data_IF_592151435399
#
_entry.id   IF_592151435399
#
_cell.length_a   1.000
_cell.length_b   1.000
_cell.length_c   1.000
_cell.angle_alpha   90.00
_cell.angle_beta   90.00
_cell.angle_gamma   90.00
#
_symmetry.space_group_name_H-M   'P 1'
#
loop_
_entity.id
_entity.type
_entity.pdbx_description
1 polymer ?
#
# COMPACT_ATOMS: atom_id res chain seq x y z
N UNK A 1 23.61 -32.19 6.73
CA UNK A 1 23.93 -30.71 6.90
C UNK A 1 22.61 -30.38 7.55
N UNK A 2 22.65 -30.03 9.01
CA UNK A 2 22.01 -28.93 9.85
C UNK A 2 21.71 -27.87 10.11
N UNK A 3 20.77 -27.44 8.88
CA UNK A 3 20.37 -26.32 8.77
C UNK A 3 19.71 -25.71 10.00
N UNK A 4 19.94 -24.79 10.84
CA UNK A 4 19.59 -24.27 11.69
C UNK A 4 18.97 -22.88 11.11
N UNK A 5 17.61 -23.66 10.61
CA UNK A 5 16.63 -22.23 10.01
C UNK A 5 16.06 -21.35 11.27
N UNK A 6 15.90 -19.89 11.32
CA UNK A 6 15.12 -19.42 12.44
C UNK A 6 14.15 -19.74 12.50
N UNK A 7 13.06 -21.10 13.06
CA UNK A 7 12.06 -21.23 13.69
C UNK A 7 11.60 -21.42 14.25
N UNK A 8 10.45 -21.19 15.22
CA UNK A 8 9.86 -21.04 16.28
C UNK A 8 10.51 -21.63 17.77
N UNK A 9 11.51 -22.33 17.50
CA UNK A 9 12.49 -23.19 19.02
C UNK A 9 13.74 -22.82 18.12
N UNK A 10 14.00 -21.63 17.77
CA UNK A 10 15.43 -21.22 17.39
C UNK A 10 16.24 -20.91 18.46
N UNK A 11 17.63 -20.20 18.37
CA UNK A 11 18.37 -19.67 19.51
C UNK A 11 17.82 -18.23 19.97
N UNK A 12 16.79 -17.71 19.18
CA UNK A 12 16.10 -16.60 19.31
C UNK A 12 15.42 -16.83 20.62
N UNK A 13 14.62 -17.53 20.50
CA UNK A 13 13.13 -17.47 21.49
C UNK A 13 14.08 -17.27 23.04
N UNK A 14 15.01 -17.54 22.87
CA UNK A 14 15.92 -17.27 24.83
C UNK A 14 16.95 -16.21 24.64
N UNK A 15 16.71 -15.65 23.64
CA UNK A 15 18.05 -14.27 23.88
C UNK A 15 17.80 -13.41 24.74
N UNK A 16 16.37 -13.23 25.53
CA UNK A 16 16.60 -12.08 26.32
C UNK A 16 17.20 -12.59 27.41
N UNK A 17 17.11 -13.62 27.65
CA UNK A 17 18.49 -14.59 28.60
C UNK A 17 20.01 -13.86 28.50
N UNK A 18 20.72 -13.76 27.37
CA UNK A 18 21.80 -13.67 27.46
C UNK A 18 22.04 -11.43 27.10
N UNK A 19 21.27 -10.72 26.72
CA UNK A 19 21.07 -9.68 26.83
C UNK A 19 21.52 -8.85 27.75
N UNK A 20 21.86 -7.72 28.39
CA UNK A 20 21.65 -7.36 29.67
C UNK A 20 20.71 -6.44 29.67
N UNK A 21 19.76 -5.91 30.31
CA UNK A 21 18.74 -5.06 30.98
C UNK A 21 19.17 -3.66 31.36
N UNK A 22 20.36 -3.41 31.81
CA UNK A 22 20.93 -2.18 31.88
C UNK A 22 22.29 -2.13 31.27
N UNK A 23 22.07 -0.85 30.92
CA UNK A 23 23.57 -0.06 29.87
C UNK A 23 24.25 0.02 31.09
N UNK A 24 24.74 -0.27 32.23
CA UNK A 24 25.74 -0.24 33.53
C UNK A 24 26.96 -1.18 33.02
N UNK A 25 27.52 -1.34 32.11
CA UNK A 25 28.57 -2.00 31.52
C UNK A 25 29.48 -1.86 32.53
N UNK A 26 29.44 -1.02 33.34
CA UNK A 26 31.19 -0.53 34.13
C UNK A 26 31.27 -1.81 35.42
N UNK A 27 30.49 -2.54 35.74
CA UNK A 27 30.89 -3.59 36.99
C UNK A 27 31.12 -4.71 36.31
N UNK A 28 32.57 -5.02 36.02
CA UNK A 28 33.59 -6.05 36.24
C UNK A 28 33.63 -6.71 37.07
N UNK A 29 32.58 -7.58 37.35
CA UNK A 29 32.48 -8.99 38.15
C UNK A 29 33.03 -10.15 37.89
N UNK A 30 34.26 -10.52 38.33
CA UNK A 30 34.79 -11.91 38.10
C UNK A 30 34.27 -13.04 38.07
N UNK A 31 32.66 -12.96 38.85
CA UNK A 31 31.94 -13.72 38.19
C UNK A 31 31.25 -14.10 37.03
N UNK A 32 31.21 -12.81 36.12
CA UNK A 32 30.57 -12.82 35.02
C UNK A 32 31.15 -13.34 34.16
N UNK A 33 32.45 -13.58 33.63
CA UNK A 33 33.52 -14.01 32.90
C UNK A 33 33.15 -15.06 32.29
N UNK A 34 32.29 -15.77 32.84
CA UNK A 34 31.98 -17.76 32.01
C UNK A 34 30.46 -17.33 31.57
N UNK A 35 29.84 -16.04 31.93
CA UNK A 35 28.26 -16.12 31.42
C UNK A 35 28.73 -15.16 30.37
N UNK A 36 29.57 -14.40 30.79
CA UNK A 36 30.16 -13.19 29.22
C UNK A 36 30.34 -14.29 27.96
N UNK A 37 31.22 -14.93 28.10
CA UNK A 37 31.96 -16.40 27.09
C UNK A 37 31.08 -16.85 26.75
N UNK A 38 29.51 -17.33 27.39
CA UNK A 38 28.60 -17.98 26.80
C UNK A 38 27.79 -17.35 25.58
N UNK A 39 27.40 -16.26 26.75
CA UNK A 39 26.28 -15.37 25.74
C UNK A 39 27.16 -14.53 24.57
N UNK A 40 28.59 -14.48 24.25
CA UNK A 40 29.51 -14.33 23.23
C UNK A 40 29.00 -15.05 22.11
N UNK A 41 29.36 -16.51 22.65
CA UNK A 41 28.90 -17.80 22.01
C UNK A 41 26.87 -17.54 21.35
N UNK A 42 26.27 -17.47 21.84
CA UNK A 42 25.10 -17.65 21.64
C UNK A 42 24.44 -16.20 20.93
N UNK A 43 25.02 -15.04 21.22
CA UNK A 43 24.72 -13.43 20.27
C UNK A 43 25.35 -13.97 18.89
N UNK A 44 26.47 -14.15 18.94
CA UNK A 44 27.27 -14.65 17.82
C UNK A 44 26.04 -15.66 17.07
N UNK A 45 25.94 -16.35 17.56
CA UNK A 45 24.63 -17.46 16.57
C UNK A 45 23.63 -17.14 16.46
N UNK A 46 23.15 -16.23 16.84
CA UNK A 46 21.79 -15.70 17.03
C UNK A 46 21.96 -14.81 15.97
N UNK A 47 23.37 -13.80 15.30
CA UNK A 47 23.38 -12.94 14.50
C UNK A 47 23.87 -13.66 12.76
N UNK A 48 24.41 -14.78 13.12
CA UNK A 48 24.60 -15.59 12.02
C UNK A 48 23.49 -16.18 11.41
N UNK A 49 23.31 -16.25 10.12
CA UNK A 49 21.97 -16.79 9.59
C UNK A 49 22.36 -18.45 9.20
N UNK A 50 23.46 -18.95 9.26
CA UNK A 50 23.76 -20.57 9.19
C UNK A 50 25.27 -20.56 10.19
N UNK A 51 25.38 -21.89 10.66
CA UNK A 51 26.04 -22.14 11.34
C UNK A 51 26.73 -23.43 10.66
N UNK A 52 27.97 -23.55 9.73
CA UNK A 52 28.41 -24.51 9.64
C UNK A 52 28.75 -25.52 10.15
N UNK A 53 29.07 -26.95 9.25
CA UNK A 53 29.17 -28.26 10.20
C UNK A 53 30.78 -27.97 10.97
N UNK A 54 31.59 -27.24 10.38
CA UNK A 54 32.98 -26.98 11.30
C UNK A 54 33.01 -25.94 12.12
N UNK A 55 31.68 -25.57 12.59
CA UNK A 55 31.02 -24.54 13.75
C UNK A 55 31.78 -22.93 13.41
N UNK A 56 32.20 -22.85 11.83
CA UNK A 56 32.21 -21.42 11.55
C UNK A 56 30.55 -20.70 11.25
N UNK A 57 30.75 -19.23 11.32
CA UNK A 57 29.38 -18.29 11.07
C UNK A 57 29.06 -18.07 10.22
N UNK A 58 28.24 -18.55 9.23
CA UNK A 58 27.51 -17.63 8.06
C UNK A 58 26.74 -16.04 8.22
N UNK A 59 27.49 -15.38 7.57
CA UNK A 59 26.47 -13.98 7.32
C UNK A 59 26.52 -14.04 5.85
N UNK A 60 24.69 -13.99 5.44
CA UNK A 60 24.36 -13.89 3.75
C UNK A 60 24.54 -12.43 3.50
N UNK A 61 25.33 -12.05 2.35
CA UNK A 61 25.43 -11.20 1.66
C UNK A 61 26.15 -11.33 -0.27
N UNK A 62 26.24 -10.62 -0.69
CA UNK A 62 26.94 -10.22 -1.60
C UNK A 62 27.78 -9.83 -1.91
N UNK A 63 29.47 -10.78 -1.63
CA UNK A 63 29.49 -11.95 -1.56
C UNK A 63 29.30 -12.74 0.26
N UNK A 64 29.17 -13.78 0.50
CA UNK A 64 28.55 -14.33 2.10
C UNK A 64 30.21 -14.19 2.59
N UNK A 65 30.03 -13.81 3.85
CA UNK A 65 31.09 -13.77 4.85
C UNK A 65 31.29 -15.04 6.07
N UNK A 66 32.56 -15.90 6.43
CA UNK A 66 32.10 -16.66 7.18
C UNK A 66 33.63 -16.09 8.31
N UNK A 67 32.95 -16.55 9.32
CA UNK A 67 33.96 -15.87 10.44
C UNK A 67 33.68 -17.53 11.26
N UNK A 68 35.56 -18.11 11.88
CA UNK A 68 35.74 -19.01 12.68
C UNK A 68 35.44 -18.29 14.29
N UNK A 69 34.99 -19.53 15.02
CA UNK A 69 34.70 -19.19 16.49
C UNK A 69 36.06 -19.95 17.36
N UNK A 70 37.21 -19.69 16.76
CA UNK A 70 38.49 -20.60 17.13
C UNK A 70 38.91 -19.66 18.65
N UNK A 71 38.43 -18.57 18.68
CA UNK A 71 38.46 -17.55 20.26
C UNK A 71 37.15 -17.42 20.50
N UNK A 72 36.43 -17.58 21.83
CA UNK A 72 35.23 -16.64 22.16
C UNK A 72 35.76 -15.09 23.07
N UNK A 73 36.80 -15.44 23.38
CA UNK A 73 37.02 -14.24 23.83
C UNK A 73 37.26 -12.69 23.13
N UNK A 74 36.49 -12.07 23.40
CA UNK A 74 36.30 -10.51 22.74
C UNK A 74 36.31 -9.30 23.98
N UNK A 75 37.21 -8.23 23.59
CA UNK A 75 37.24 -7.23 24.45
C UNK A 75 35.41 -6.61 25.13
N UNK A 76 35.53 -5.77 25.90
CA UNK A 76 34.35 -5.36 26.58
C UNK A 76 33.80 -4.15 25.60
N UNK A 77 34.30 -3.42 24.43
CA UNK A 77 33.47 -2.42 23.88
C UNK A 77 32.92 -3.96 22.65
N UNK A 78 34.03 -4.63 22.37
CA UNK A 78 32.94 -5.96 21.70
C UNK A 78 32.03 -6.46 21.80
N UNK A 79 32.14 -6.82 22.87
CA UNK A 79 31.20 -7.06 23.57
C UNK A 79 29.64 -6.12 23.74
N UNK A 80 29.61 -4.84 23.77
CA UNK A 80 29.02 -4.22 23.85
C UNK A 80 28.06 -4.09 22.67
N UNK A 81 28.75 -3.84 22.20
CA UNK A 81 28.36 -3.53 20.47
C UNK A 81 27.64 -5.35 19.82
N UNK A 82 28.34 -5.72 20.05
CA UNK A 82 27.52 -7.21 19.63
C UNK A 82 25.81 -7.45 20.68
N UNK A 83 26.00 -7.12 22.16
CA UNK A 83 24.84 -7.25 22.84
C UNK A 83 23.88 -6.15 22.18
N UNK A 84 24.18 -4.69 21.32
CA UNK A 84 23.65 -3.58 20.75
C UNK A 84 23.27 -4.10 19.23
N UNK A 85 23.61 -5.03 18.72
CA UNK A 85 23.53 -5.81 17.54
C UNK A 85 22.06 -6.46 18.04
N UNK A 86 22.78 -7.28 18.42
CA UNK A 86 21.77 -8.29 18.91
C UNK A 86 20.44 -8.17 19.11
N UNK A 87 20.57 -7.10 20.36
CA UNK A 87 19.40 -6.65 21.13
C UNK A 87 17.98 -5.54 19.95
N UNK A 88 19.14 -4.41 18.99
CA UNK A 88 18.25 -4.00 17.88
C UNK A 88 17.77 -5.33 16.66
N UNK A 89 18.52 -6.22 16.35
CA UNK A 89 17.65 -7.29 15.61
C UNK A 89 16.63 -7.76 15.80
N UNK A 90 16.69 -8.13 17.41
CA UNK A 90 15.92 -9.11 18.01
C UNK A 90 14.87 -8.10 18.95
N UNK A 91 14.64 -6.65 18.66
CA UNK A 91 13.82 -5.91 19.27
C UNK A 91 12.39 -6.26 19.00
N UNK A 92 12.18 -6.28 17.75
CA UNK A 92 10.72 -6.54 17.21
C UNK A 92 10.49 -7.40 16.44
N UNK A 93 9.82 -8.63 16.77
CA UNK A 93 9.58 -9.87 16.21
C UNK A 93 9.09 -9.57 14.80
N UNK A 94 8.01 -8.70 14.38
CA UNK A 94 7.43 -8.68 13.04
C UNK A 94 8.64 -7.81 12.27
N UNK A 95 9.35 -7.71 12.78
CA UNK A 95 10.34 -7.04 11.84
C UNK A 95 12.38 -7.96 12.09
N UNK A 96 11.97 -8.72 12.35
CA UNK A 96 13.16 -9.85 12.81
C UNK A 96 13.95 -9.77 11.89
N UNK A 97 13.12 -10.77 10.48
CA UNK A 97 13.41 -11.41 9.69
C UNK A 97 14.55 -9.84 8.83
N UNK A 98 13.61 -8.59 8.66
CA UNK A 98 14.07 -7.27 8.33
C UNK A 98 15.99 -7.42 8.54
N UNK A 99 15.41 -6.70 9.94
CA UNK A 99 16.63 -6.30 10.86
C UNK A 99 17.72 -7.27 11.00
N UNK A 100 17.45 -8.66 11.02
CA UNK A 100 18.70 -9.45 11.00
C UNK A 100 19.39 -9.69 9.67
N UNK A 101 18.46 -9.81 8.39
CA UNK A 101 18.77 -9.91 7.04
C UNK A 101 19.64 -8.69 7.10
N UNK A 102 19.03 -7.04 7.48
CA UNK A 102 20.30 -6.02 7.17
C UNK A 102 21.30 -6.22 7.71
N UNK A 103 21.77 -6.63 9.52
CA UNK A 103 22.74 -6.59 10.25
C UNK A 103 23.79 -7.45 9.23
N UNK A 104 23.34 -8.82 8.54
CA UNK A 104 24.20 -9.95 7.95
C UNK A 104 24.71 -9.36 6.77
N UNK A 105 23.78 -8.54 5.87
CA UNK A 105 24.73 -7.96 4.58
C UNK A 105 25.53 -7.07 4.85
N UNK A 106 24.92 -6.06 5.95
CA UNK A 106 26.41 -5.21 6.38
C UNK A 106 27.57 -5.84 6.82
N UNK A 107 27.17 -6.79 7.79
CA UNK A 107 28.55 -7.46 7.67
C UNK A 107 29.26 -8.14 6.90
N UNK A 108 28.75 -8.81 5.63
CA UNK A 108 29.09 -9.47 4.78
C UNK A 108 29.55 -8.27 3.47
N UNK A 109 29.03 -7.29 3.53
CA UNK A 109 29.41 -6.10 2.72
C UNK A 109 31.08 -5.75 3.00
N UNK A 110 31.48 -5.86 4.39
CA UNK A 110 32.83 -6.00 4.29
C UNK A 110 33.46 -7.19 3.83
N UNK A 111 35.01 -6.57 2.84
CA UNK A 111 35.37 -7.41 1.90
C UNK A 111 36.06 -9.22 2.54
N UNK A 112 36.25 -9.16 3.85
CA UNK A 112 36.58 -10.31 4.02
C UNK A 112 36.02 -11.58 3.79
N UNK A 113 36.69 -12.57 3.19
CA UNK A 113 35.52 -13.56 2.74
C UNK A 113 35.58 -14.98 3.95
N UNK A 114 36.94 -14.84 4.56
CA UNK A 114 37.25 -15.77 5.84
C UNK A 114 37.77 -14.68 6.69
N UNK A 115 37.32 -14.76 8.35
CA UNK A 115 37.47 -14.16 9.08
C UNK A 115 37.72 -14.73 10.28
N UNK A 116 38.30 -14.41 10.90
CA UNK A 116 38.30 -14.42 12.74
C UNK A 116 37.40 -13.83 13.39
N UNK A 117 36.94 -13.84 14.80
CA UNK A 117 35.98 -13.58 15.61
C UNK A 117 36.70 -12.11 15.89
N UNK A 118 37.67 -11.78 15.90
CA UNK A 118 38.25 -10.53 16.18
C UNK A 118 38.00 -9.92 14.75
N UNK A 119 38.18 -9.87 13.52
CA UNK A 119 37.43 -9.16 12.39
C UNK A 119 36.18 -8.54 12.46
N UNK A 120 35.30 -9.80 12.87
CA UNK A 120 34.26 -9.68 13.01
C UNK A 120 33.35 -8.57 14.34
N UNK A 121 34.11 -8.33 15.13
CA UNK A 121 34.00 -7.32 16.28
C UNK A 121 35.08 -5.95 15.79
N UNK A 122 35.81 -6.18 14.92
CA UNK A 122 36.03 -4.87 14.46
C UNK A 122 34.86 -4.10 13.33
N UNK A 123 34.80 -5.19 13.16
CA UNK A 123 33.36 -4.25 11.84
C UNK A 123 31.69 -4.39 12.08
N UNK A 124 31.72 -5.13 13.26
CA UNK A 124 30.06 -5.27 13.82
C UNK A 124 29.69 -4.00 14.05
N UNK A 125 30.85 -2.85 14.83
CA UNK A 125 29.81 -1.51 15.00
C UNK A 125 29.62 -0.57 14.03
N UNK A 126 30.30 -0.40 12.54
CA UNK A 126 30.15 -0.04 11.49
C UNK A 126 28.88 -0.66 10.41
N UNK A 127 28.59 -2.01 10.50
CA UNK A 127 28.07 -2.63 10.25
C UNK A 127 26.57 -2.45 10.32
N UNK A 128 26.25 -2.41 11.82
CA UNK A 128 25.16 -2.32 12.77
C UNK A 128 24.59 -0.87 12.79
N UNK A 129 25.55 0.72 12.46
CA UNK A 129 24.99 1.67 12.31
C UNK A 129 24.50 1.48 10.52
N UNK A 130 25.41 1.17 9.42
CA UNK A 130 24.53 1.24 8.27
C UNK A 130 23.54 -0.02 8.16
N UNK A 131 23.51 -0.98 8.92
CA UNK A 131 21.72 -1.60 8.88
C UNK A 131 20.57 -0.79 9.71
N UNK A 132 21.07 -0.22 10.64
CA UNK A 132 19.99 0.68 11.12
C UNK A 132 19.89 2.22 10.26
N UNK A 133 20.83 2.52 9.00
CA UNK A 133 20.44 3.75 7.88
C UNK A 133 19.88 2.78 7.43
N UNK A 134 19.50 1.89 6.86
CA UNK A 134 19.40 1.33 5.38
C UNK A 134 17.86 0.82 5.92
N UNK A 135 17.96 0.52 7.17
CA UNK A 135 16.21 0.60 7.35
C UNK A 135 15.37 1.30 7.78
N UNK A 136 15.96 2.79 8.41
CA UNK A 136 15.41 4.06 8.58
C UNK A 136 15.26 4.28 7.07
N UNK A 137 16.10 4.15 5.83
CA UNK A 137 15.71 4.65 4.63
C UNK A 137 14.56 4.05 4.01
N UNK A 138 14.31 2.20 4.05
CA UNK A 138 13.80 1.59 3.99
C UNK A 138 12.05 1.70 4.34
N UNK A 139 12.07 1.70 5.79
CA UNK A 139 10.90 2.65 6.59
C UNK A 139 10.24 4.06 5.91
N UNK A 140 11.03 4.78 5.70
CA UNK A 140 10.88 6.16 4.92
C UNK A 140 10.54 6.03 3.30
N UNK A 141 11.57 4.95 2.58
CA UNK A 141 10.87 4.76 1.52
C UNK A 141 9.33 4.23 1.55
N UNK A 142 8.95 3.32 1.79
CA UNK A 142 7.63 2.59 2.30
C UNK A 142 6.40 3.80 2.85
N UNK A 143 7.12 4.30 3.14
CA UNK A 143 5.76 5.66 4.12
C UNK A 143 5.36 6.47 2.66
N UNK A 144 7.09 6.63 1.87
CA UNK A 144 6.64 7.92 0.54
C UNK A 144 5.72 7.09 -0.10
N UNK A 145 6.37 5.74 -0.45
CA UNK A 145 5.50 5.24 -1.72
C UNK A 145 3.60 4.96 -1.12
N UNK A 146 3.46 4.68 -0.10
CA UNK A 146 2.29 5.00 0.93
C UNK A 146 1.39 6.07 0.76
N UNK A 147 2.11 7.51 0.64
CA UNK A 147 1.52 8.61 0.36
C UNK A 147 1.33 8.94 -1.09
N UNK A 148 2.26 8.49 -1.78
CA UNK A 148 2.16 8.54 -3.38
C UNK A 148 0.86 7.91 -3.78
N UNK A 149 0.74 6.46 -3.50
CA UNK A 149 -0.58 6.05 -3.43
C UNK A 149 -1.74 6.14 -3.05
N UNK A 150 -1.88 6.70 -2.30
CA UNK A 150 -2.83 7.65 -1.15
C UNK A 150 -3.43 8.36 -2.28
N UNK A 151 -2.15 9.89 -2.64
CA UNK A 151 -2.07 10.76 -3.71
C UNK A 151 -3.10 10.64 -4.60
N UNK A 152 -2.37 9.77 -5.75
CA UNK A 152 -2.85 9.15 -6.67
C UNK A 152 -4.30 8.57 -6.41
N UNK A 153 -5.22 8.18 -5.41
CA UNK A 153 -6.16 7.43 -5.66
C UNK A 153 -6.99 8.71 -5.57
N UNK A 154 -6.49 9.72 -4.35
CA UNK A 154 -7.20 10.73 -4.77
C UNK A 154 -7.75 11.62 -5.63
N UNK A 155 -6.91 11.73 -6.44
CA UNK A 155 -6.48 12.28 -8.05
C UNK A 155 -7.66 11.27 -8.61
N UNK A 156 -7.98 10.07 -9.06
CA UNK A 156 -8.55 9.44 -10.03
C UNK A 156 -9.52 9.64 -9.44
N UNK A 157 -10.06 9.67 -8.18
CA UNK A 157 -11.27 9.49 -7.57
C UNK A 157 -12.23 10.98 -7.74
N UNK A 158 -11.06 11.84 -7.78
CA UNK A 158 -11.59 13.57 -8.45
C UNK A 158 -11.97 13.49 -9.46
N UNK A 159 -10.74 12.83 -10.69
CA UNK A 159 -11.32 12.66 -11.55
C UNK A 159 -12.71 11.77 -12.12
N UNK A 160 -13.16 11.16 -11.58
CA UNK A 160 -14.04 10.13 -11.83
C UNK A 160 -14.99 10.91 -11.56
N UNK A 161 -15.60 11.78 -10.64
CA UNK A 161 -16.73 12.12 -9.78
C UNK A 161 -16.26 13.51 -10.49
N UNK A 162 -15.46 14.46 -11.23
CA UNK A 162 -15.72 15.49 -12.35
C UNK A 162 -15.99 14.75 -13.44
N UNK A 163 -16.26 13.57 -14.13
CA UNK A 163 -16.32 13.28 -15.59
C UNK A 163 -18.10 12.85 -14.79
N UNK A 164 -18.23 12.13 -13.62
CA UNK A 164 -19.59 11.80 -13.38
C UNK A 164 -20.63 13.02 -13.48
N UNK A 165 -19.93 14.39 -13.02
CA UNK A 165 -20.29 15.51 -13.08
C UNK A 165 -20.80 16.18 -14.45
N UNK A 166 -19.66 15.68 -15.48
CA UNK A 166 -20.38 16.16 -16.74
C UNK A 166 -20.95 15.42 -16.87
N UNK A 167 -20.86 13.75 -17.20
CA UNK A 167 -22.00 13.49 -17.71
C UNK A 167 -23.65 13.70 -17.09
N UNK A 168 -23.66 13.84 -15.92
CA UNK A 168 -24.64 14.62 -15.26
C UNK A 168 -25.18 16.25 -16.03
N UNK A 169 -24.73 17.12 -16.09
CA UNK A 169 -24.62 18.16 -16.73
C UNK A 169 -24.82 18.22 -18.42
N UNK A 170 -24.20 17.10 -19.20
CA UNK A 170 -24.74 16.68 -20.19
C UNK A 170 -26.06 16.41 -20.75
N UNK A 171 -26.30 15.62 -19.64
CA UNK A 171 -28.19 14.84 -19.10
C UNK A 171 -28.74 15.81 -18.88
N UNK A 172 -28.70 17.04 -18.07
CA UNK A 172 -29.24 17.69 -18.06
C UNK A 172 -29.93 19.11 -19.22
N UNK A 173 -28.68 19.17 -19.44
CA UNK A 173 -28.52 19.95 -21.09
C UNK A 173 -29.33 19.57 -22.13
N UNK A 174 -29.14 17.96 -22.08
CA UNK A 174 -30.23 17.26 -22.97
C UNK A 174 -32.16 17.04 -22.89
N UNK A 175 -32.04 17.33 -21.65
CA UNK A 175 -33.42 17.24 -21.06
C UNK A 175 -34.15 18.79 -21.31
N UNK A 176 -33.15 19.71 -21.30
CA UNK A 176 -33.69 20.82 -20.88
C UNK A 176 -33.44 21.02 -23.20
N UNK A 177 -33.05 21.00 -23.67
CA UNK A 177 -33.15 21.21 -24.99
C UNK A 177 -34.77 20.25 -25.31
N UNK A 178 -34.44 18.74 -25.36
CA UNK A 178 -35.98 18.33 -25.40
C UNK A 178 -36.90 18.83 -25.20
N UNK A 179 -36.92 19.37 -23.35
CA UNK A 179 -38.28 20.39 -23.16
C UNK A 179 -38.62 21.48 -24.28
N UNK A 180 -37.70 22.61 -24.07
CA UNK A 180 -37.60 23.48 -25.09
C UNK A 180 -38.07 23.35 -26.74
N UNK A 181 -37.67 22.40 -27.12
CA UNK A 181 -37.86 21.43 -28.74
C UNK A 181 -39.60 21.55 -28.36
N UNK A 182 -39.58 20.57 -27.66
CA UNK A 182 -41.76 20.25 -27.13
C UNK A 182 -42.15 21.07 -27.28
N UNK A 183 -41.79 21.97 -26.48
CA UNK A 183 -42.61 22.96 -26.31
C UNK A 183 -42.86 24.26 -27.41
N UNK A 184 -41.83 24.40 -28.02
CA UNK A 184 -41.68 25.11 -29.47
C UNK A 184 -42.47 24.44 -30.52
N UNK A 185 -42.44 23.14 -30.44
CA UNK A 185 -43.51 22.20 -31.39
C UNK A 185 -44.80 22.54 -30.95
N UNK A 186 -45.35 22.74 -29.67
CA UNK A 186 -46.80 22.88 -28.82
C UNK A 186 -47.25 24.17 -29.45
N UNK A 187 -46.07 24.84 -29.26
CA UNK A 187 -46.64 26.18 -30.10
C UNK A 187 -46.88 26.99 -31.58
N UNK A 188 -45.62 25.96 -32.56
CA UNK A 188 -45.80 26.28 -33.64
C UNK A 188 -47.01 25.56 -34.34
N UNK A 189 -48.00 23.94 -33.52
CA UNK A 189 -48.78 23.70 -33.78
C UNK A 189 -50.26 24.74 -33.32
N UNK A 190 -50.31 25.76 -32.27
CA UNK A 190 -51.13 26.50 -31.92
C UNK A 190 -51.02 27.41 -32.83
N UNK A 191 -50.05 28.31 -33.14
CA UNK A 191 -50.02 29.36 -34.16
C UNK A 191 -50.05 29.34 -35.83
N UNK A 192 -49.88 28.03 -36.00
CA UNK A 192 -50.10 27.63 -37.27
C UNK A 192 -50.92 27.55 -37.78
N UNK A 193 -51.53 28.19 -38.99
CA UNK A 193 -52.90 27.81 -39.87
C UNK A 193 -52.89 26.12 -40.01
N UNK A 194 -54.17 25.79 -39.22
CA UNK A 194 -54.00 24.10 -39.87
C UNK A 194 -54.33 23.26 -41.14
N UNK A 195 -54.66 23.92 -41.89
CA UNK A 195 -54.52 23.44 -43.51
C UNK A 195 -52.89 22.55 -44.09
N UNK A 196 -52.00 22.61 -43.08
CA UNK A 196 -50.99 21.47 -43.52
C UNK A 196 -51.34 20.30 -42.83
N UNK A 197 -51.56 19.65 -44.03
CA UNK A 197 -51.56 17.89 -43.08
C UNK A 197 -50.71 17.28 -42.82
N UNK A 198 -49.03 17.62 -42.68
CA UNK A 198 -48.19 17.30 -42.32
C UNK A 198 -47.41 17.73 -41.11
N UNK A 199 -47.78 18.96 -40.22
CA UNK A 199 -47.54 19.58 -39.39
C UNK A 199 -47.82 18.96 -38.25
N UNK A 200 -48.59 17.37 -37.91
CA UNK A 200 -48.65 17.11 -36.86
C UNK A 200 -47.70 15.77 -37.20
N UNK A 201 -47.75 15.11 -38.21
CA UNK A 201 -46.58 13.65 -38.26
C UNK A 201 -45.58 14.37 -37.88
N UNK A 202 -45.09 15.71 -38.38
CA UNK A 202 -43.33 16.29 -38.28
C UNK A 202 -43.18 16.23 -36.79
N UNK A 203 -44.38 16.97 -36.29
CA UNK A 203 -43.98 17.39 -34.46
C UNK A 203 -44.20 15.92 -33.84
N UNK A 204 -45.07 14.83 -34.21
CA UNK A 204 -44.84 13.78 -33.64
C UNK A 204 -43.40 13.10 -33.91
N UNK A 205 -42.71 12.97 -34.90
CA UNK A 205 -41.51 12.58 -35.21
C UNK A 205 -40.59 13.07 -34.29
N UNK A 206 -40.18 14.56 -34.11
CA UNK A 206 -39.49 15.36 -33.79
C UNK A 206 -39.30 14.96 -32.40
N UNK A 207 -40.81 14.81 -31.28
CA UNK A 207 -40.60 14.54 -30.05
C UNK A 207 -40.19 12.95 -30.15
N UNK A 208 -40.31 12.33 -31.16
CA UNK A 208 -39.98 10.91 -30.72
C UNK A 208 -38.36 10.83 -31.06
N UNK A 209 -37.85 11.75 -31.97
CA UNK A 209 -36.36 11.72 -32.14
C UNK A 209 -35.44 12.58 -30.56
N UNK A 210 -36.12 13.28 -30.23
CA UNK A 210 -35.70 14.18 -28.93
C UNK A 210 -35.68 12.50 -27.51
N UNK A 211 -37.05 12.28 -27.79
CA UNK A 211 -37.19 10.92 -26.45
C UNK A 211 -35.88 9.96 -26.76
N UNK A 212 -35.66 9.80 -27.96
CA UNK A 212 -34.78 8.52 -28.05
C UNK A 212 -33.42 9.48 -27.63
N UNK A 213 -32.78 10.45 -28.37
CA UNK A 213 -31.75 11.14 -27.80
C UNK A 213 -31.91 11.36 -26.24
N UNK A 214 -32.34 12.02 -25.55
CA UNK A 214 -32.63 11.73 -23.73
C UNK A 214 -32.75 10.14 -23.68
N UNK A 215 -33.07 9.75 -23.92
CA UNK A 215 -33.08 7.94 -23.69
C UNK A 215 -31.59 7.24 -23.91
N UNK A 216 -31.02 7.96 -24.81
CA UNK A 216 -29.68 7.09 -25.51
C UNK A 216 -28.46 7.87 -24.52
N UNK A 217 -28.63 8.92 -23.81
CA UNK A 217 -28.22 10.03 -22.94
C UNK A 217 -27.87 9.24 -21.85
N UNK A 218 -29.16 8.88 -21.21
CA UNK A 218 -29.35 8.30 -20.10
C UNK A 218 -28.45 7.16 -20.00
N UNK A 219 -28.84 5.64 -21.15
CA UNK A 219 -28.62 4.48 -21.57
C UNK A 219 -26.71 4.85 -21.09
N UNK A 220 -26.02 5.90 -22.22
CA UNK A 220 -24.74 5.81 -21.64
C UNK A 220 -24.45 6.00 -20.43
N UNK A 221 -24.83 7.12 -20.18
CA UNK A 221 -24.35 7.67 -18.54
C UNK A 221 -24.90 5.82 -17.58
N UNK A 222 -25.77 5.64 -17.72
CA UNK A 222 -26.19 4.51 -16.75
C UNK A 222 -24.74 3.68 -17.23
N UNK A 223 -24.34 3.20 -18.19
CA UNK A 223 -23.33 1.99 -18.74
C UNK A 223 -22.41 2.85 -18.34
N UNK A 224 -21.62 3.82 -18.45
CA UNK A 224 -20.59 4.32 -17.79
C UNK A 224 -20.53 3.77 -16.31
N UNK A 225 -21.72 4.80 -15.52
CA UNK A 225 -21.54 4.23 -14.01
C UNK A 225 -21.41 2.83 -13.71
N UNK A 226 -21.75 1.70 -14.14
CA UNK A 226 -21.53 0.18 -14.32
C UNK A 226 -20.04 0.23 -14.60
N UNK A 227 -19.83 0.09 -15.74
CA UNK A 227 -18.19 0.24 -15.70
C UNK A 227 -17.14 0.24 -14.43
N UNK A 228 -17.52 1.56 -14.37
CA UNK A 228 -16.91 2.33 -13.15
C UNK A 228 -16.86 1.88 -11.88
N UNK A 229 -18.40 1.29 -11.59
CA UNK A 229 -18.58 0.69 -9.93
C UNK A 229 -18.10 -1.11 -10.26
N UNK A 230 -18.16 -1.71 -11.32
CA UNK A 230 -17.27 -2.76 -11.47
C UNK A 230 -15.94 -2.53 -11.32
N UNK A 231 -15.14 -2.11 -12.13
CA UNK A 231 -13.79 -1.24 -11.63
C UNK A 231 -13.21 -1.02 -10.38
N UNK A 232 -13.75 -0.11 -9.66
CA UNK A 232 -13.77 0.48 -8.23
C UNK A 232 -13.40 -1.07 -7.30
N UNK A 233 -14.90 -1.87 -7.89
CA UNK A 233 -14.65 -3.20 -6.74
C UNK A 233 -13.62 -4.32 -6.94
N UNK A 234 -13.02 -4.17 -8.00
CA UNK A 234 -11.62 -5.19 -8.53
C UNK A 234 -10.58 -4.11 -8.28
N UNK A 235 -10.06 -3.21 -7.92
CA UNK A 235 -9.29 -2.33 -7.64
C UNK A 235 -9.18 -2.28 -6.46
N UNK A 236 -10.07 -2.48 -5.24
CA UNK A 236 -10.47 -2.89 -3.87
C UNK A 236 -9.51 -3.95 -3.20
N UNK A 237 -9.77 -4.86 -3.99
CA UNK A 237 -9.39 -6.22 -3.34
C UNK A 237 -7.36 -6.42 -3.81
N UNK A 238 -7.47 -5.42 -4.94
CA UNK A 238 -5.72 -5.85 -5.48
C UNK A 238 -5.27 -4.63 -5.05
N UNK A 239 -5.74 -3.40 -5.44
CA UNK A 239 -4.98 -2.37 -4.90
C UNK A 239 -4.73 -1.49 -3.95
N UNK A 240 -5.93 -1.36 -3.09
CA UNK A 240 -6.09 -0.85 -1.65
C UNK A 240 -6.20 -1.52 -0.43
N UNK A 241 -5.76 -2.93 -0.22
CA UNK A 241 -5.59 -3.84 0.35
C UNK A 241 -4.98 -3.11 1.94
N UNK A 242 -4.28 -2.11 1.93
CA UNK A 242 -3.56 -1.75 3.05
C UNK A 242 -4.31 -0.60 3.53
N UNK A 243 -5.49 0.11 2.75
CA UNK A 243 -6.72 1.13 3.77
C UNK A 243 -7.50 -0.08 4.39
N UNK A 244 -7.92 0.81 5.25
CA UNK A 244 -9.25 0.40 6.49
C UNK A 244 -9.99 0.28 5.42
N UNK A 245 -11.10 -0.30 5.99
CA UNK A 245 -12.94 -0.35 5.62
C UNK A 245 -13.45 0.86 5.43
N UNK A 246 -13.70 1.65 6.62
CA UNK A 246 -13.61 2.98 6.73
C UNK A 246 -13.04 4.14 6.02
N UNK A 247 -11.85 3.72 6.04
CA UNK A 247 -11.34 5.10 4.91
C UNK A 247 -11.37 4.82 3.58
N UNK A 248 -11.96 3.42 3.41
CA UNK A 248 -12.30 3.31 1.93
C UNK A 248 -13.47 3.82 1.47
N UNK A 249 -13.98 3.86 2.56
CA UNK A 249 -15.70 4.23 2.43
C UNK A 249 -15.46 5.46 2.25
N UNK A 250 -15.17 6.71 3.04
CA UNK A 250 -15.23 7.47 3.25
C UNK A 250 -14.21 8.59 2.05
N UNK A 251 -13.11 8.13 1.95
CA UNK A 251 -12.62 8.39 0.37
C UNK A 251 -13.04 7.98 -1.16
N UNK A 252 -13.57 7.49 -1.27
CA UNK A 252 -14.04 6.70 -2.58
C UNK A 252 -15.23 6.53 -2.23
N UNK A 253 -15.89 5.48 -1.65
CA UNK A 253 -17.75 5.18 -1.92
C UNK A 253 -18.81 6.11 -1.53
N UNK A 254 -18.23 7.14 -0.71
CA UNK A 254 -18.80 7.84 -0.39
C UNK A 254 -19.33 9.37 -1.69
N UNK A 255 -18.06 9.86 -1.88
CA UNK A 255 -17.96 10.70 -3.17
C UNK A 255 -18.93 10.44 -4.77
N UNK A 256 -18.32 8.89 -4.93
CA UNK A 256 -18.84 8.41 -5.91
C UNK A 256 -20.76 7.75 -5.87
N UNK A 257 -21.06 7.56 -4.70
CA UNK A 257 -22.65 7.28 -4.78
C UNK A 257 -23.13 8.67 -4.24
N UNK A 258 -22.45 9.74 -4.02
CA UNK A 258 -23.18 10.78 -4.40
C UNK A 258 -23.55 11.55 -5.85
N UNK A 259 -22.51 11.50 -6.46
CA UNK A 259 -22.11 11.54 -8.05
C UNK A 259 -23.14 10.86 -8.47
N UNK A 260 -23.59 9.43 -8.55
CA UNK A 260 -24.28 8.54 -8.99
C UNK A 260 -25.96 8.62 -8.94
N UNK A 261 -25.96 9.38 -7.36
CA UNK A 261 -27.34 10.17 -7.43
C UNK A 261 -27.93 10.62 -7.58
N UNK A 262 -26.61 12.06 -7.61
CA UNK A 262 -27.54 12.96 -8.91
C UNK A 262 -27.81 12.88 -10.08
N UNK A 263 -27.26 12.25 -10.75
CA UNK A 263 -26.95 11.35 -11.94
C UNK A 263 -28.59 10.67 -11.83
N UNK A 264 -28.83 9.89 -11.28
CA UNK A 264 -30.04 8.61 -11.28
C UNK A 264 -31.04 9.92 -11.30
N UNK A 265 -31.02 10.80 -9.89
CA UNK A 265 -31.93 11.58 -9.85
C UNK A 265 -33.02 12.37 -11.14
N UNK A 266 -31.50 13.25 -12.12
CA UNK A 266 -31.63 14.14 -13.32
C UNK A 266 -32.35 13.12 -14.33
N UNK A 267 -31.64 11.76 -14.14
CA UNK A 267 -32.39 10.41 -15.45
C UNK A 267 -33.80 10.45 -15.42
N UNK A 268 -34.54 10.25 -13.70
CA UNK A 268 -35.83 9.94 -13.60
C UNK A 268 -36.28 11.33 -13.62
N UNK A 269 -36.04 12.81 -13.26
CA UNK A 269 -36.47 13.79 -14.08
C UNK A 269 -36.77 14.03 -15.47
N UNK A 270 -35.67 13.70 -16.06
CA UNK A 270 -35.71 13.89 -17.66
C UNK A 270 -36.56 13.13 -17.93
N UNK A 271 -36.90 11.52 -17.90
CA UNK A 271 -37.41 10.82 -18.40
C UNK A 271 -38.85 11.03 -18.00
N UNK A 272 -39.56 11.46 -16.55
CA UNK A 272 -40.82 11.73 -16.63
C UNK A 272 -40.97 12.72 -17.27
N UNK A 273 -40.12 14.08 -17.74
CA UNK A 273 -40.76 15.25 -18.85
C UNK A 273 -40.45 15.06 -19.72
N UNK A 274 -39.80 14.21 -20.31
CA UNK A 274 -40.25 14.08 -22.13
C UNK A 274 -41.78 13.26 -21.89
N UNK A 275 -41.63 12.06 -21.48
CA UNK A 275 -43.24 11.80 -21.44
C UNK A 275 -43.84 12.36 -21.18
N UNK A 276 -44.29 13.54 -20.37
CA UNK A 276 -45.58 14.31 -19.72
C UNK A 276 -45.46 14.63 -20.95
N UNK A 277 -44.31 15.16 -21.57
CA UNK A 277 -44.61 16.38 -22.86
C UNK A 277 -44.98 15.71 -24.18
N UNK A 278 -45.00 14.18 -24.32
CA UNK A 278 -45.42 13.61 -25.48
C UNK A 278 -47.19 12.85 -25.03
N UNK A 279 -47.80 13.40 -24.19
CA UNK A 279 -49.15 13.21 -23.78
C UNK A 279 -49.52 14.00 -24.19
#
# INVERSE_FOLDING_TARGET
MSRYTLGSNGPGDQLGRWLLRSSDQSVEVAAMAPWKERATKRLLAALAQEIEVDGKLLFRGPPPTRFSQSSSKIDQASFATLQSAAGWAYENSRELDNRHGLVAAEVARTSLRDGSLKDLAATLPAALESAKIAYNFGVTQQSKDTLKALSDLRKSVSDDTAKLSETTRSLGGAVIGAVFGNIGLIVARLTLPTNGAFIGPAAMLIGVVLTIYVGAVIASGAHYIAIQRDLRNDWRFRLYRFLGDDEYNVMVTQPAKRAERAFVGTAIAGALMTVLLLM
#
